data_IF_001820291928
#
_entry.id   IF_001820291928
#
_cell.length_a   1.000
_cell.length_b   1.000
_cell.length_c   1.000
_cell.angle_alpha   90.00
_cell.angle_beta   90.00
_cell.angle_gamma   90.00
#
_symmetry.space_group_name_H-M   'P 1'
#
loop_
_entity.id
_entity.type
_entity.pdbx_description
1 polymer ?
#
# COMPACT_ATOMS: atom_id res chain seq x y z
N UNK A 1 26.90 2.33 9.51
CA UNK A 1 25.44 1.98 10.61
C UNK A 1 24.86 1.05 10.12
N UNK A 2 24.27 1.42 8.48
CA UNK A 2 23.12 0.81 7.64
C UNK A 2 23.66 -0.72 7.19
N UNK A 3 24.63 -1.07 7.89
CA UNK A 3 24.95 -3.10 7.79
C UNK A 3 24.27 -3.27 9.03
N UNK A 4 24.22 -2.86 10.28
CA UNK A 4 24.25 -3.19 11.52
C UNK A 4 22.22 -3.50 10.81
N UNK A 5 21.63 -2.39 10.93
CA UNK A 5 20.40 -2.21 10.38
C UNK A 5 19.86 -3.18 9.37
N UNK A 6 20.18 -3.66 8.88
CA UNK A 6 20.20 -4.66 7.28
C UNK A 6 20.33 -5.86 7.85
N UNK A 7 21.23 -6.26 8.77
CA UNK A 7 21.54 -7.50 9.59
C UNK A 7 20.10 -7.54 10.82
N UNK A 8 19.75 -6.50 11.57
CA UNK A 8 18.59 -6.92 12.77
C UNK A 8 17.22 -6.74 12.36
N UNK A 9 16.92 -5.94 11.27
CA UNK A 9 15.37 -6.04 10.33
C UNK A 9 15.48 -6.21 9.34
N UNK A 10 16.07 -6.64 8.06
CA UNK A 10 16.23 -7.16 6.85
C UNK A 10 15.29 -8.36 6.84
N UNK A 11 14.51 -8.07 5.34
CA UNK A 11 13.27 -8.95 5.08
C UNK A 11 14.24 -9.87 4.65
N UNK A 12 14.26 -11.21 4.79
CA UNK A 12 14.68 -11.99 4.28
C UNK A 12 13.87 -12.72 2.58
N UNK A 13 15.24 -13.30 1.86
CA UNK A 13 14.42 -13.58 0.23
C UNK A 13 13.30 -14.54 0.63
N UNK A 14 13.27 -15.45 1.62
CA UNK A 14 12.07 -16.37 1.78
C UNK A 14 11.23 -15.90 2.18
N UNK A 15 10.86 -14.79 3.20
CA UNK A 15 9.37 -13.79 3.37
C UNK A 15 9.06 -13.94 2.02
N UNK A 16 9.36 -13.43 0.89
CA UNK A 16 8.89 -13.27 -0.87
C UNK A 16 8.72 -14.32 -1.27
N UNK A 17 9.25 -15.69 -0.97
CA UNK A 17 8.29 -16.66 -1.89
C UNK A 17 7.05 -16.70 -1.91
N UNK A 18 6.39 -17.49 -2.79
CA UNK A 18 5.02 -17.51 -2.46
C UNK A 18 4.84 -18.95 -1.89
N UNK A 19 5.68 -19.76 -1.74
CA UNK A 19 5.65 -21.07 -1.16
C UNK A 19 6.01 -21.53 0.09
N UNK A 20 6.84 -20.53 0.62
CA UNK A 20 7.47 -20.22 1.72
C UNK A 20 6.30 -19.80 2.47
N UNK A 21 5.27 -18.93 1.67
CA UNK A 21 4.19 -17.98 2.88
C UNK A 21 2.93 -18.91 2.95
N UNK A 22 3.15 -20.32 2.20
CA UNK A 22 1.89 -21.22 2.01
C UNK A 22 0.58 -20.75 1.86
N UNK A 23 0.76 -19.72 0.48
CA UNK A 23 -0.25 -19.50 -0.50
C UNK A 23 -0.67 -20.91 -1.63
N UNK A 24 -1.75 -20.54 -2.42
CA UNK A 24 -2.19 -21.68 -2.80
C UNK A 24 -2.76 -21.21 -3.88
N UNK A 25 -2.79 -21.75 -5.04
CA UNK A 25 -3.42 -21.40 -6.42
C UNK A 25 -2.58 -20.44 -7.26
N UNK A 26 -3.40 -20.21 -8.26
CA UNK A 26 -2.78 -19.00 -9.56
C UNK A 26 -1.93 -19.70 -10.58
N UNK A 27 -1.78 -19.32 -11.89
CA UNK A 27 -0.98 -19.48 -12.32
C UNK A 27 0.86 -19.33 -12.09
N UNK A 28 1.66 -20.05 -12.96
CA UNK A 28 3.17 -19.58 -12.75
C UNK A 28 3.21 -17.66 -13.35
N UNK A 29 2.59 -17.03 -13.89
CA UNK A 29 2.84 -15.88 -13.92
C UNK A 29 2.24 -14.83 -12.89
N UNK A 30 1.08 -15.02 -12.55
CA UNK A 30 0.65 -14.59 -11.36
C UNK A 30 1.59 -14.47 -10.03
N UNK A 31 1.64 -15.86 -9.66
CA UNK A 31 3.23 -16.30 -8.51
C UNK A 31 4.48 -15.55 -9.00
N UNK A 32 5.01 -15.21 -9.81
CA UNK A 32 6.00 -14.78 -10.75
C UNK A 32 5.94 -12.86 -10.54
N UNK A 33 4.86 -12.79 -10.95
CA UNK A 33 4.48 -11.16 -10.79
C UNK A 33 4.31 -10.92 -9.07
N UNK A 34 3.75 -11.68 -8.15
CA UNK A 34 3.47 -11.82 -6.80
C UNK A 34 4.85 -11.37 -6.43
N UNK A 35 5.95 -12.56 -6.44
CA UNK A 35 7.43 -12.38 -6.45
C UNK A 35 8.21 -10.94 -6.25
N UNK A 36 7.97 -10.79 -8.09
CA UNK A 36 8.72 -9.87 -8.48
C UNK A 36 8.35 -8.71 -7.05
N UNK A 37 6.87 -7.86 -7.23
CA UNK A 37 6.77 -6.80 -6.50
C UNK A 37 7.31 -7.26 -4.86
N UNK A 38 7.21 -8.20 -4.45
CA UNK A 38 7.86 -8.81 -3.09
C UNK A 38 9.39 -8.21 -3.03
N UNK A 39 9.92 -8.88 -4.01
CA UNK A 39 11.50 -8.25 -4.79
C UNK A 39 11.56 -7.13 -4.56
N UNK A 40 11.01 -6.26 -5.06
CA UNK A 40 10.82 -4.44 -5.45
C UNK A 40 10.73 -3.96 -4.37
N UNK A 41 9.85 -4.49 -4.06
CA UNK A 41 10.02 -3.76 -1.91
C UNK A 41 11.16 -3.91 -1.37
N UNK A 42 11.25 -5.40 -0.99
CA UNK A 42 12.25 -5.29 -0.43
C UNK A 42 13.96 -4.73 -1.01
N UNK A 43 13.90 -4.85 -1.78
CA UNK A 43 15.06 -3.98 -2.74
C UNK A 43 14.94 -2.32 -1.97
N UNK A 44 13.69 -2.24 -1.80
CA UNK A 44 13.60 -0.67 -1.89
C UNK A 44 13.96 -0.50 0.05
N UNK A 45 13.69 -1.28 0.76
CA UNK A 45 13.60 -1.75 2.00
C UNK A 45 15.17 -1.18 2.62
N UNK A 46 15.57 -2.47 1.97
CA UNK A 46 16.77 -2.73 2.25
C UNK A 46 17.74 -1.05 2.03
N UNK A 47 17.32 -0.65 0.77
CA UNK A 47 18.30 0.84 0.48
C UNK A 47 18.49 1.87 1.08
N UNK A 48 16.52 2.00 2.13
CA UNK A 48 16.92 3.25 3.33
C UNK A 48 17.10 2.38 4.08
N UNK A 49 17.73 1.27 4.50
CA UNK A 49 18.45 0.97 5.27
C UNK A 49 19.92 1.34 5.21
N UNK A 50 20.36 0.86 4.01
CA UNK A 50 22.19 2.09 4.10
C UNK A 50 22.11 3.39 3.92
N UNK A 51 21.14 3.60 2.54
CA UNK A 51 21.61 5.24 2.49
C UNK A 51 20.38 5.77 3.25
N UNK A 52 20.17 6.80 4.18
CA UNK A 52 19.14 7.92 4.79
C UNK A 52 19.38 9.26 3.94
N UNK A 53 20.35 9.08 3.36
CA UNK A 53 19.97 10.56 2.60
C UNK A 53 18.56 11.03 1.18
N UNK A 54 17.68 11.52 1.46
CA UNK A 54 16.31 11.59 0.42
C UNK A 54 16.83 11.37 -0.97
N UNK A 55 17.58 12.42 -1.67
CA UNK A 55 17.85 12.44 -2.78
C UNK A 55 18.31 11.29 -3.35
N UNK A 56 19.92 10.85 -3.35
CA UNK A 56 20.92 9.83 -3.20
C UNK A 56 20.38 8.55 -3.32
N UNK A 57 18.59 8.00 -2.36
CA UNK A 57 17.96 7.31 -2.07
C UNK A 57 16.53 7.26 -3.74
N UNK A 58 16.29 8.21 -3.40
CA UNK A 58 15.50 8.24 -4.94
C UNK A 58 16.14 8.16 -5.64
N UNK A 59 17.40 9.18 -6.22
CA UNK A 59 18.29 8.14 -7.31
C UNK A 59 18.12 7.18 -7.40
N UNK A 60 18.98 6.56 -6.52
CA UNK A 60 18.91 4.69 -6.61
C UNK A 60 17.79 3.69 -6.64
N UNK A 61 16.76 4.60 -6.37
CA UNK A 61 15.11 3.44 -6.48
C UNK A 61 14.76 3.95 -8.35
N UNK A 62 15.20 5.11 -8.38
CA UNK A 62 14.66 5.83 -9.97
C UNK A 62 15.22 4.78 -10.69
N UNK A 63 15.84 4.79 -10.51
CA UNK A 63 17.85 3.82 -11.60
C UNK A 63 16.98 2.87 -11.33
N UNK A 64 17.20 1.84 -10.22
CA UNK A 64 16.99 0.59 -9.87
C UNK A 64 15.68 0.13 -10.63
N UNK A 65 14.45 0.55 -10.35
CA UNK A 65 13.20 0.17 -10.64
C UNK A 65 12.66 0.63 -11.72
N UNK A 66 11.90 -0.14 -12.95
CA UNK A 66 11.25 0.61 -13.87
C UNK A 66 9.51 0.54 -13.80
N UNK A 67 9.35 1.93 -14.49
CA UNK A 67 7.87 1.57 -15.21
C UNK A 67 6.70 1.51 -13.61
N UNK A 68 5.75 0.04 -13.42
CA UNK A 68 4.95 0.33 -13.09
C UNK A 68 5.67 0.25 -11.16
N UNK A 69 6.52 -1.12 -11.28
CA UNK A 69 6.94 -1.47 -10.18
C UNK A 69 7.71 -0.45 -9.14
N UNK A 70 8.14 0.39 -9.27
CA UNK A 70 8.43 2.08 -8.88
C UNK A 70 7.44 2.32 -7.56
N UNK A 71 6.40 2.29 -7.59
CA UNK A 71 5.75 2.29 -6.31
C UNK A 71 5.86 1.25 -5.49
N UNK A 72 6.47 0.07 -5.75
CA UNK A 72 6.32 -0.82 -4.56
C UNK A 72 8.08 -0.90 -3.69
N UNK A 73 9.02 0.51 -4.76
CA UNK A 73 10.66 0.11 -4.27
C UNK A 73 10.10 1.54 -3.25
N UNK A 74 9.40 2.47 -3.55
CA UNK A 74 9.44 3.50 -3.19
C UNK A 74 8.42 2.78 -1.20
N UNK A 75 7.34 2.24 -1.41
CA UNK A 75 6.77 1.96 -0.89
C UNK A 75 8.12 1.30 0.17
N UNK A 76 8.92 0.12 -0.05
CA UNK A 76 9.83 -0.52 0.92
C UNK A 76 10.78 0.32 1.66
N UNK A 77 11.16 1.46 0.39
CA UNK A 77 12.22 2.07 1.02
C UNK A 77 11.39 3.33 2.67
N UNK A 78 9.82 3.72 2.22
CA UNK A 78 8.92 4.24 3.19
C UNK A 78 9.08 3.53 4.48
N UNK A 79 9.33 2.25 4.46
CA UNK A 79 8.98 1.29 5.37
C UNK A 79 10.21 1.11 6.11
N UNK A 80 11.09 0.96 5.55
CA UNK A 80 13.18 1.25 6.16
C UNK A 80 13.22 2.45 6.57
N UNK A 81 12.88 3.87 6.23
CA UNK A 81 13.05 4.81 6.93
C UNK A 81 12.07 5.48 8.16
N UNK A 82 10.64 4.90 8.15
CA UNK A 82 10.07 4.76 9.50
C UNK A 82 10.96 3.53 10.58
N UNK A 83 11.32 2.50 10.05
CA UNK A 83 12.26 1.48 11.23
C UNK A 83 13.13 2.24 11.86
N UNK A 84 13.82 2.79 10.74
CA UNK A 84 14.94 3.66 11.54
C UNK A 84 14.61 4.58 12.07
N UNK A 85 13.70 6.00 11.77
CA UNK A 85 13.14 6.95 12.55
C UNK A 85 12.93 6.47 13.86
N UNK A 86 12.24 5.11 13.87
CA UNK A 86 12.00 4.42 14.98
C UNK A 86 13.10 3.76 16.04
N UNK A 87 14.08 3.17 15.65
CA UNK A 87 15.56 3.19 16.07
C UNK A 87 16.10 4.12 16.78
N UNK A 88 15.98 5.31 16.07
CA UNK A 88 16.66 6.66 16.65
C UNK A 88 15.91 7.53 16.07
N UNK A 89 15.17 7.70 17.50
CA UNK A 89 14.28 8.70 17.76
C UNK A 89 14.83 10.43 18.06
N UNK A 90 15.63 10.26 18.23
CA UNK A 90 16.61 11.76 18.58
C UNK A 90 17.11 12.43 17.26
N UNK A 91 17.01 12.10 16.23
CA UNK A 91 17.11 12.33 14.80
C UNK A 91 16.06 13.13 14.12
N UNK A 92 16.36 14.04 13.34
CA UNK A 92 15.00 14.59 12.50
C UNK A 92 14.31 13.47 11.77
N UNK A 93 13.43 13.23 11.74
CA UNK A 93 12.47 12.13 10.83
C UNK A 93 12.84 12.04 9.43
N UNK A 94 13.70 11.13 8.96
CA UNK A 94 14.31 10.66 7.42
C UNK A 94 12.81 10.20 6.70
N UNK A 95 12.19 9.84 7.17
CA UNK A 95 10.47 9.30 6.61
C UNK A 95 9.85 10.87 6.05
N UNK A 96 9.78 11.84 7.08
CA UNK A 96 9.20 12.88 6.68
C UNK A 96 10.26 13.99 5.72
N UNK A 97 11.49 14.01 6.00
CA UNK A 97 12.60 14.68 4.75
C UNK A 97 12.16 14.13 3.60
N UNK A 98 12.09 12.52 3.74
CA UNK A 98 11.95 11.61 2.02
C UNK A 98 10.63 12.37 1.93
N UNK A 99 9.15 12.19 2.26
CA UNK A 99 7.93 12.65 2.11
C UNK A 99 8.02 14.24 1.40
N UNK A 100 8.46 15.10 2.28
CA UNK A 100 8.36 16.25 1.84
C UNK A 100 9.73 16.44 0.40
N UNK A 101 10.21 15.97 0.30
CA UNK A 101 10.89 16.13 -1.03
C UNK A 101 11.03 14.99 -2.11
N UNK A 102 11.78 13.91 -2.10
CA UNK A 102 11.85 13.33 -3.76
C UNK A 102 11.24 12.14 -3.64
N UNK A 103 10.09 11.92 -2.60
CA UNK A 103 8.89 10.93 -2.33
C UNK A 103 8.19 11.25 -2.36
N UNK A 104 7.40 12.83 -2.71
CA UNK A 104 5.86 13.41 -2.93
C UNK A 104 5.74 13.12 -3.60
N UNK A 105 5.96 12.46 -5.26
CA UNK A 105 5.01 11.83 -5.91
C UNK A 105 4.14 10.69 -5.99
N UNK A 106 4.86 10.07 -4.66
CA UNK A 106 5.15 8.57 -4.35
C UNK A 106 3.99 8.24 -2.95
N UNK A 107 3.70 9.45 -2.41
CA UNK A 107 2.74 9.69 -1.17
C UNK A 107 2.13 9.17 -0.66
N UNK A 108 1.46 8.23 -1.46
CA UNK A 108 0.57 7.17 -1.14
C UNK A 108 1.03 5.91 -0.62
N UNK A 109 2.29 5.81 -1.57
CA UNK A 109 3.48 4.46 -0.87
C UNK A 109 3.62 4.74 -0.07
N UNK A 110 4.47 5.84 0.05
CA UNK A 110 4.86 6.13 1.66
C UNK A 110 4.17 6.20 3.09
N UNK A 111 2.90 6.21 2.88
CA UNK A 111 2.29 5.94 3.91
C UNK A 111 1.81 4.42 4.21
N UNK A 112 1.81 3.64 3.10
CA UNK A 112 1.92 2.08 2.97
C UNK A 112 2.47 1.54 3.78
N UNK A 113 3.71 2.04 3.21
CA UNK A 113 5.21 1.81 3.68
C UNK A 113 5.18 1.75 5.21
N UNK A 114 4.77 3.42 6.06
CA UNK A 114 4.61 3.44 7.20
C UNK A 114 4.07 2.63 7.78
N UNK A 115 2.59 2.40 7.80
CA UNK A 115 1.75 0.93 7.86
C UNK A 115 2.43 -0.09 7.98
N UNK A 116 3.12 -0.78 6.99
CA UNK A 116 3.95 -1.90 7.02
C UNK A 116 4.72 -1.82 8.12
N UNK A 117 5.96 -0.35 8.55
CA UNK A 117 6.64 -0.42 9.51
C UNK A 117 5.69 -0.69 10.94
N UNK A 118 4.69 0.26 11.15
CA UNK A 118 3.76 0.35 12.45
C UNK A 118 3.38 -1.18 12.69
N UNK A 119 3.42 -1.96 12.04
CA UNK A 119 2.98 -3.70 11.80
C UNK A 119 4.23 -4.52 12.40
N UNK A 120 5.21 -4.12 12.73
CA UNK A 120 6.30 -4.58 13.11
C UNK A 120 6.94 -4.31 14.52
N UNK A 121 6.57 -2.67 14.94
CA UNK A 121 7.00 -1.95 15.83
C UNK A 121 5.98 -2.53 16.99
N UNK A 122 6.63 -2.46 18.46
CA UNK A 122 6.06 -2.13 19.55
C UNK A 122 4.84 -0.82 19.84
N UNK A 123 4.14 -0.45 18.46
CA UNK A 123 3.58 0.75 18.41
C UNK A 123 1.77 0.37 18.87
N UNK A 124 1.20 1.40 19.35
CA UNK A 124 -0.47 1.74 19.38
C UNK A 124 -0.71 1.87 18.23
N UNK A 125 -1.55 1.35 16.86
CA UNK A 125 -1.61 1.51 15.92
C UNK A 125 -2.08 3.21 15.75
N UNK A 126 -3.54 3.45 16.32
CA UNK A 126 -3.90 4.74 16.52
C UNK A 126 -3.26 5.98 16.69
N UNK A 127 -2.51 5.45 17.65
CA UNK A 127 -1.52 6.40 18.85
C UNK A 127 -0.74 6.73 18.03
N UNK A 128 0.29 6.08 17.36
CA UNK A 128 1.26 6.09 15.97
C UNK A 128 0.52 6.85 14.97
N UNK A 129 -1.04 7.02 14.05
CA UNK A 129 -1.52 7.87 12.71
C UNK A 129 -2.01 8.96 13.87
N UNK A 130 -1.89 8.83 14.66
CA UNK A 130 -2.75 10.43 15.37
C UNK A 130 -2.01 12.17 14.98
N UNK A 131 -0.82 11.71 14.85
CA UNK A 131 -0.18 12.39 14.64
C UNK A 131 0.76 12.97 13.21
N UNK A 132 -0.04 12.20 12.15
CA UNK A 132 0.25 12.04 10.71
C UNK A 132 -1.24 12.87 10.32
N UNK A 133 -0.71 13.24 9.02
CA UNK A 133 -1.65 13.97 8.21
C UNK A 133 -3.36 13.86 8.34
N UNK A 134 -4.49 13.83 8.47
CA UNK A 134 -5.91 13.66 8.81
C UNK A 134 -6.07 13.19 7.85
N UNK A 135 -5.50 13.36 6.66
CA UNK A 135 -6.48 12.38 5.27
C UNK A 135 -5.56 11.26 4.66
N UNK A 136 -4.15 11.41 4.81
CA UNK A 136 -3.53 10.54 4.61
C UNK A 136 -2.64 9.09 5.42
N UNK A 137 -3.13 9.84 6.83
CA UNK A 137 -2.81 8.76 7.92
C UNK A 137 -3.90 7.48 7.87
N UNK A 138 -5.15 7.37 6.96
CA UNK A 138 -5.91 6.20 6.81
C UNK A 138 -4.69 5.09 5.58
N UNK A 139 -4.16 5.25 5.36
CA UNK A 139 -3.39 5.02 4.21
C UNK A 139 -1.75 4.23 4.43
N UNK A 140 -2.16 4.44 6.09
CA UNK A 140 -0.86 3.46 6.70
C UNK A 140 -1.42 2.83 7.33
N UNK A 141 -3.12 3.13 7.65
CA UNK A 141 -3.83 1.98 8.77
C UNK A 141 -4.17 1.08 7.18
N UNK A 142 -4.65 1.02 6.45
CA UNK A 142 -4.69 0.25 4.97
C UNK A 142 -3.71 -0.57 5.10
N UNK A 143 -2.47 -0.10 4.55
CA UNK A 143 -1.12 -0.31 4.96
C UNK A 143 -0.78 -1.47 6.07
N UNK A 144 -1.64 -1.16 7.40
CA UNK A 144 -0.72 -2.07 8.40
C UNK A 144 -2.00 -3.26 8.17
N UNK A 145 -3.09 -2.81 7.45
CA UNK A 145 -4.01 -3.99 7.16
C UNK A 145 -3.31 -4.97 6.28
N UNK A 146 -2.81 -4.55 5.64
CA UNK A 146 -2.44 -5.35 4.38
C UNK A 146 -0.81 -6.03 4.83
N UNK A 147 -0.41 -5.82 5.76
CA UNK A 147 0.58 -6.47 6.61
C UNK A 147 0.07 -7.79 7.62
N UNK A 148 -1.11 -7.44 7.50
CA UNK A 148 -1.31 -8.40 8.68
C UNK A 148 -2.50 -9.50 8.11
N UNK A 149 -2.64 -9.00 7.02
CA UNK A 149 -3.57 -10.06 5.94
C UNK A 149 -2.23 -10.80 5.10
N UNK A 150 -1.32 -10.62 5.11
CA UNK A 150 -0.14 -10.83 4.19
C UNK A 150 0.67 -11.73 5.14
N UNK A 151 0.99 -11.71 5.87
CA UNK A 151 2.32 -12.42 6.91
C UNK A 151 1.53 -13.30 7.86
N UNK A 152 -0.27 -12.61 8.39
CA UNK A 152 -0.68 -13.49 9.24
C UNK A 152 -1.92 -13.66 8.40
N UNK A 153 -2.16 -14.44 7.20
CA UNK A 153 -3.62 -14.47 7.10
C UNK A 153 -4.49 -15.49 7.63
N UNK A 154 -3.58 -16.57 7.72
CA UNK A 154 -4.78 -17.37 8.77
C UNK A 154 -4.95 -17.12 10.35
N UNK A 155 -4.83 -15.90 10.96
CA UNK A 155 -5.26 -15.14 11.85
C UNK A 155 -6.16 -13.98 11.48
N UNK A 156 -5.82 -13.10 10.23
CA UNK A 156 -6.77 -12.01 9.77
C UNK A 156 -8.01 -12.48 8.87
N UNK A 157 -7.61 -13.13 8.07
CA UNK A 157 -9.10 -13.93 7.10
C UNK A 157 -9.36 -15.00 7.42
N UNK A 158 -8.25 -16.11 7.80
CA UNK A 158 -9.24 -17.43 8.39
C UNK A 158 -9.56 -17.11 9.94
N UNK A 159 -9.33 -16.68 10.50
CA UNK A 159 -10.12 -16.27 12.11
C UNK A 159 -10.94 -14.77 11.84
N UNK A 160 -10.62 -14.13 10.92
CA UNK A 160 -11.28 -12.86 11.25
C UNK A 160 -10.56 -11.97 12.56
N UNK A 161 -9.60 -11.99 13.20
CA UNK A 161 -8.91 -11.26 13.85
C UNK A 161 -9.19 -9.53 13.99
N UNK A 162 -9.50 -8.94 14.54
CA UNK A 162 -9.38 -7.54 14.46
C UNK A 162 -8.70 -6.84 15.54
N UNK A 163 -7.59 -6.08 15.31
CA UNK A 163 -6.61 -5.57 16.19
C UNK A 163 -8.07 -4.79 17.13
N UNK A 164 -7.30 -4.80 18.59
CA UNK A 164 -7.60 -4.27 19.51
C UNK A 164 -7.55 -2.90 19.41
N UNK A 165 -8.77 -2.03 20.02
CA UNK A 165 -8.88 -0.75 20.45
C UNK A 165 -8.94 0.16 18.86
N UNK A 166 -9.17 -0.27 18.10
CA UNK A 166 -9.40 0.30 16.49
C UNK A 166 -11.18 1.51 16.42
N UNK A 167 -11.10 2.74 16.51
CA UNK A 167 -12.31 3.39 16.09
C UNK A 167 -13.10 2.84 15.17
N UNK A 168 -14.52 3.14 14.39
CA UNK A 168 -14.70 2.62 13.39
C UNK A 168 -14.28 2.75 12.04
N UNK A 169 -14.09 4.39 12.08
CA UNK A 169 -13.47 4.37 10.41
C UNK A 169 -12.15 3.60 10.51
N UNK A 170 -10.98 3.46 11.54
CA UNK A 170 -10.02 2.80 11.42
C UNK A 170 -10.20 1.71 11.28
N UNK A 171 -11.25 0.61 11.43
CA UNK A 171 -11.57 -0.27 11.17
C UNK A 171 -11.78 -0.78 9.48
N UNK A 172 -12.44 0.66 8.93
CA UNK A 172 -12.21 0.27 7.48
C UNK A 172 -11.71 0.38 6.92
N UNK A 173 -10.85 1.37 7.52
CA UNK A 173 -9.57 1.59 6.58
C UNK A 173 -8.58 0.02 7.00
N UNK A 174 -8.33 -0.65 7.98
CA UNK A 174 -7.44 -1.47 8.10
C UNK A 174 -8.36 -3.08 7.31
N UNK A 175 -9.32 -3.07 7.25
CA UNK A 175 -10.28 -3.68 6.08
C UNK A 175 -9.87 -3.96 4.68
N UNK A 176 -10.11 -2.80 4.54
CA UNK A 176 -9.19 -1.97 2.87
C UNK A 176 -8.35 -2.66 2.53
N UNK A 177 -6.56 -2.37 3.70
CA UNK A 177 -5.91 -3.31 3.69
C UNK A 177 -5.54 -4.87 3.47
N UNK A 178 -6.23 -5.49 3.88
CA UNK A 178 -6.93 -6.87 4.36
C UNK A 178 -7.42 -7.23 3.43
N UNK A 179 -8.34 -6.61 2.54
CA UNK A 179 -8.82 -6.69 0.98
C UNK A 179 -8.05 -6.60 -0.06
N UNK A 180 -7.02 -5.59 -0.23
CA UNK A 180 -5.70 -5.95 -0.78
C UNK A 180 -4.95 -7.23 -0.40
N UNK A 181 -4.90 -7.54 0.83
CA UNK A 181 -4.20 -8.82 1.00
C UNK A 181 -4.34 -10.29 0.59
N UNK A 182 -6.21 -10.16 0.40
CA UNK A 182 -6.42 -11.60 -0.45
C UNK A 182 -6.05 -11.66 -1.95
N UNK A 183 -5.96 -10.41 -3.05
CA UNK A 183 -5.48 -10.52 -4.09
C UNK A 183 -4.23 -11.36 -4.00
N UNK A 184 -3.04 -10.79 -3.47
CA UNK A 184 -1.91 -11.81 -2.92
C UNK A 184 -2.23 -12.89 -2.44
N UNK A 185 -2.47 -13.43 -0.91
CA UNK A 185 -2.71 -14.57 -0.72
C UNK A 185 -3.69 -15.73 -1.26
N UNK A 186 -4.49 -15.20 -1.97
CA UNK A 186 -5.07 -16.12 -3.41
C UNK A 186 -4.70 -15.99 -4.70
N UNK A 187 -3.64 -15.84 -4.77
CA UNK A 187 -2.78 -15.28 -6.27
C UNK A 187 -4.00 -14.78 -7.00
N UNK A 188 -4.91 -13.83 -6.87
CA UNK A 188 -5.60 -13.27 -8.21
C UNK A 188 -6.61 -14.20 -8.57
N UNK A 189 -7.09 -15.36 -7.73
CA UNK A 189 -8.42 -15.85 -8.37
C UNK A 189 -9.35 -15.18 -7.93
N UNK A 190 -10.43 -14.87 -8.29
CA UNK A 190 -11.67 -14.18 -7.87
C UNK A 190 -12.71 -15.00 -7.03
N UNK A 191 -12.95 -16.48 -7.81
CA UNK A 191 -13.65 -17.21 -6.89
C UNK A 191 -12.83 -17.57 -5.69
N UNK A 192 -11.51 -17.79 -5.57
CA UNK A 192 -11.41 -17.77 -3.81
C UNK A 192 -11.31 -16.59 -2.99
N UNK A 193 -10.93 -15.46 -3.91
CA UNK A 193 -11.03 -14.18 -2.96
C UNK A 193 -12.54 -13.71 -2.72
N UNK A 194 -13.55 -14.03 -3.47
CA UNK A 194 -15.46 -13.95 -3.09
C UNK A 194 -15.83 -14.87 -2.20
N UNK A 195 -14.85 -16.04 -2.17
CA UNK A 195 -15.51 -17.10 -1.04
C UNK A 195 -14.72 -16.77 0.30
N UNK A 196 -13.54 -16.18 0.21
CA UNK A 196 -13.06 -15.88 1.83
C UNK A 196 -13.82 -14.20 1.94
N UNK A 197 -14.38 -13.81 1.30
CA UNK A 197 -15.09 -12.41 1.81
C UNK A 197 -16.39 -12.36 2.28
N UNK A 198 -16.71 -13.73 1.70
CA UNK A 198 -18.27 -14.20 1.93
C UNK A 198 -18.30 -15.42 3.50
N UNK A 199 -17.24 -15.23 3.98
CA UNK A 199 -17.03 -15.50 5.62
C UNK A 199 -17.07 -14.28 6.10
N UNK A 200 -16.60 -13.36 6.09
CA UNK A 200 -16.62 -12.34 6.95
C UNK A 200 -17.98 -11.75 7.39
N UNK A 201 -18.08 -11.15 8.40
CA UNK A 201 -19.28 -10.78 8.75
C UNK A 201 -19.48 -9.49 7.90
N UNK A 202 -20.86 -8.76 7.43
CA UNK A 202 -21.72 -7.68 6.50
C UNK A 202 -21.24 -6.89 6.58
N UNK A 203 -20.67 -6.34 7.49
CA UNK A 203 -20.37 -4.74 7.48
C UNK A 203 -19.07 -4.65 7.38
N UNK A 204 -18.42 -5.97 7.45
CA UNK A 204 -16.72 -5.59 6.79
C UNK A 204 -16.14 -5.97 5.39
N UNK A 205 -17.44 -6.82 4.47
CA UNK A 205 -17.21 -7.11 3.39
C UNK A 205 -16.77 -6.19 1.71
N UNK A 206 -18.16 -4.82 2.28
CA UNK A 206 -17.73 -3.90 1.82
C UNK A 206 -16.24 -2.82 1.31
N UNK A 207 -15.61 -3.22 2.99
CA UNK A 207 -14.34 -2.40 2.88
C UNK A 207 -12.93 -3.31 2.02
N UNK A 208 -13.36 -5.09 2.05
CA UNK A 208 -12.59 -5.72 1.82
C UNK A 208 -12.29 -5.95 0.02
N UNK A 209 -13.53 -5.68 -0.50
CA UNK A 209 -14.23 -5.37 -1.86
C UNK A 209 -13.69 -4.26 -2.56
N UNK A 210 -13.39 -3.42 -1.31
CA UNK A 210 -12.84 -2.07 -1.91
C UNK A 210 -11.10 -1.99 -2.28
N UNK A 211 -10.81 -2.69 -1.30
CA UNK A 211 -9.35 -3.13 -1.63
C UNK A 211 -8.84 -4.03 -2.36
N UNK A 212 -9.95 -5.64 -2.61
CA UNK A 212 -9.60 -6.11 -4.02
C UNK A 212 -9.57 -5.32 -4.89
N UNK A 213 -10.43 -4.61 -5.13
CA UNK A 213 -10.29 -3.00 -6.56
C UNK A 213 -8.93 -2.85 -6.79
N UNK A 214 -8.97 -2.35 -5.82
CA UNK A 214 -7.66 -1.50 -5.29
C UNK A 214 -6.25 -2.20 -5.72
N UNK A 215 -5.78 -3.63 -5.51
CA UNK A 215 -5.20 -4.74 -5.82
C UNK A 215 -5.22 -5.10 -7.04
N UNK A 216 -6.57 -5.16 -7.86
CA UNK A 216 -6.44 -5.65 -8.97
C UNK A 216 -5.85 -4.58 -10.22
N UNK A 217 -6.34 -3.15 -9.74
CA UNK A 217 -5.90 -2.29 -10.61
C UNK A 217 -4.39 -1.86 -10.38
N UNK A 218 -3.94 -2.15 -9.45
CA UNK A 218 -2.59 -2.03 -8.60
C UNK A 218 -1.76 -3.01 -9.29
N UNK A 219 -1.53 -4.28 -8.75
CA UNK A 219 -0.63 -5.64 -8.91
C UNK A 219 -0.70 -5.57 -9.90
N UNK A 220 -1.78 -5.81 -10.90
CA UNK A 220 -2.42 -5.97 -12.07
C UNK A 220 -1.93 -7.22 -12.42
N UNK A 221 -1.38 -8.28 -13.68
CA UNK A 221 -0.52 -9.11 -14.44
C UNK A 221 -1.35 -10.44 -14.21
N UNK A 222 -3.04 -9.81 -14.61
CA UNK A 222 -4.14 -11.02 -14.85
C UNK A 222 -4.57 -10.40 -16.37
N UNK A 223 -5.80 -11.32 -16.85
CA UNK A 223 -6.25 -11.52 -17.89
C UNK A 223 -7.40 -10.84 -18.23
N UNK A 224 -8.05 -10.59 -18.76
CA UNK A 224 -9.19 -9.73 -18.90
C UNK A 224 -10.38 -10.54 -18.29
N UNK A 225 -10.60 -11.97 -18.73
CA UNK A 225 -11.41 -12.85 -17.79
C UNK A 225 -11.53 -13.21 -16.87
N UNK A 226 -10.31 -12.86 -15.62
CA UNK A 226 -9.89 -13.03 -14.40
C UNK A 226 -10.89 -11.28 -13.94
N UNK A 227 -10.67 -10.00 -14.75
CA UNK A 227 -11.23 -9.06 -14.28
C UNK A 227 -13.00 -9.28 -14.56
N UNK A 228 -13.13 -9.83 -15.62
CA UNK A 228 -14.83 -10.03 -15.73
C UNK A 228 -15.17 -11.28 -14.95
N UNK A 229 -14.85 -12.20 -14.59
CA UNK A 229 -14.76 -13.11 -13.44
C UNK A 229 -15.09 -12.61 -11.84
N UNK A 230 -14.28 -10.84 -11.50
CA UNK A 230 -14.15 -10.51 -10.12
C UNK A 230 -15.23 -9.71 -10.77
N UNK A 231 -15.74 -9.01 -11.50
CA UNK A 231 -16.94 -8.22 -11.53
C UNK A 231 -18.18 -9.19 -11.35
N UNK A 232 -18.19 -9.99 -11.63
CA UNK A 232 -19.19 -11.46 -11.82
C UNK A 232 -19.53 -11.87 -10.15
N UNK A 233 -18.58 -12.16 -9.59
CA UNK A 233 -18.30 -12.75 -8.25
C UNK A 233 -18.78 -11.80 -6.96
N UNK A 234 -18.48 -10.41 -7.76
CA UNK A 234 -18.73 -9.31 -7.34
C UNK A 234 -19.61 -8.30 -7.42
N UNK A 235 -20.54 -8.26 -7.85
CA UNK A 235 -21.79 -8.01 -8.40
C UNK A 235 -22.69 -7.32 -7.25
N UNK A 236 -22.67 -7.21 -6.20
CA UNK A 236 -22.71 -7.02 -4.80
C UNK A 236 -22.41 -6.07 -4.48
N UNK A 237 -21.34 -5.64 -4.27
CA UNK A 237 -20.50 -4.48 -4.39
C UNK A 237 -19.64 -3.96 -5.85
N UNK A 238 -20.11 -3.73 -6.43
CA UNK A 238 -19.68 -3.02 -8.04
C UNK A 238 -19.24 -1.79 -7.29
N UNK A 239 -19.86 -0.83 -6.69
CA UNK A 239 -19.15 0.53 -6.06
C UNK A 239 -18.45 0.63 -5.59
N UNK A 240 -17.74 -0.10 -4.51
CA UNK A 240 -16.67 -0.77 -3.68
C UNK A 240 -15.50 -1.13 -4.66
N UNK A 241 -15.83 -2.25 -5.54
CA UNK A 241 -14.42 -2.26 -6.19
C UNK A 241 -13.91 -1.39 -7.18
N UNK A 242 -15.21 -0.64 -7.91
CA UNK A 242 -15.15 0.68 -8.53
C UNK A 242 -14.28 1.66 -7.61
N UNK A 243 -14.69 2.06 -6.23
CA UNK A 243 -13.90 2.98 -5.77
C UNK A 243 -12.36 2.72 -5.68
N UNK A 244 -12.52 1.53 -5.07
CA UNK A 244 -10.56 0.64 -5.18
C UNK A 244 -9.87 1.24 -6.58
N UNK A 245 -10.80 0.61 -7.37
CA UNK A 245 -9.81 1.02 -8.65
C UNK A 245 -9.87 2.20 -8.95
N UNK A 246 -10.25 3.44 -8.48
CA UNK A 246 -10.24 4.86 -9.03
C UNK A 246 -9.06 5.42 -8.00
N UNK A 247 -9.08 4.70 -6.91
CA UNK A 247 -7.69 5.20 -5.99
C UNK A 247 -6.67 5.25 -6.73
N UNK A 248 -6.56 4.07 -8.01
CA UNK A 248 -5.24 3.61 -8.52
C UNK A 248 -4.84 4.77 -9.68
N UNK A 249 -6.24 5.63 -9.91
CA UNK A 249 -6.17 6.51 -11.61
C UNK A 249 -5.86 7.92 -10.61
N UNK A 250 -6.09 7.79 -9.32
CA UNK A 250 -5.81 9.46 -8.92
C UNK A 250 -4.39 9.48 -8.61
N UNK A 251 -3.30 8.46 -8.81
CA UNK A 251 -2.12 8.60 -8.76
C UNK A 251 -1.29 9.11 -10.21
N UNK A 252 -2.52 9.16 -11.28
CA UNK A 252 -2.15 9.48 -12.71
C UNK A 252 -2.92 10.84 -12.93
N UNK A 253 -3.55 11.65 -11.73
CA UNK A 253 -4.39 12.46 -11.81
C UNK A 253 -3.61 13.73 -10.83
N UNK A 254 -2.69 13.83 -11.22
CA UNK A 254 -1.47 15.10 -10.38
C UNK A 254 -2.31 15.87 -9.87
N UNK A 255 -3.35 15.98 -9.99
CA UNK A 255 -3.97 18.13 -9.85
C UNK A 255 -4.25 17.91 -8.75
N UNK A 256 -4.56 17.08 -8.45
CA UNK A 256 -5.85 17.30 -7.09
C UNK A 256 -5.32 17.24 -5.89
N UNK A 257 -3.86 16.54 -5.21
CA UNK A 257 -3.44 16.48 -3.94
C UNK A 257 -2.76 17.98 -3.44
N UNK A 258 -2.10 18.51 -4.04
CA UNK A 258 -1.77 20.19 -4.31
C UNK A 258 -3.37 20.86 -3.92
N UNK A 259 -3.83 20.71 -4.55
CA UNK A 259 -5.25 21.53 -4.74
C UNK A 259 -6.05 21.02 -3.27
N UNK A 260 -6.20 20.12 -2.90
CA UNK A 260 -6.64 19.43 -1.79
C UNK A 260 -5.43 19.94 -0.31
N UNK A 261 -3.93 20.04 -0.39
CA UNK A 261 -3.51 20.36 0.24
C UNK A 261 -3.14 22.08 0.65
N UNK A 262 -3.85 22.55 -0.86
CA UNK A 262 -3.58 24.26 -0.81
C UNK A 262 -5.65 24.30 -0.33
N UNK A 263 -6.56 23.89 -0.45
CA UNK A 263 -7.80 23.66 0.48
C UNK A 263 -7.37 23.84 1.94
N UNK A 264 -6.91 22.81 2.63
CA UNK A 264 -6.67 22.66 3.47
C UNK A 264 -5.45 23.45 4.59
N UNK A 265 -5.15 24.59 3.78
CA UNK A 265 -4.36 25.48 4.20
C UNK A 265 -2.70 25.56 4.59
N UNK A 266 -2.35 24.08 3.86
CA UNK A 266 -1.00 24.03 3.73
C UNK A 266 -0.60 24.93 2.77
N UNK A 267 0.65 25.71 3.45
CA UNK A 267 1.31 26.84 2.88
C UNK A 267 2.34 26.64 1.78
N UNK A 268 1.66 25.83 0.74
CA UNK A 268 2.91 25.57 -0.60
C UNK A 268 3.44 26.93 -1.13
N UNK A 269 4.78 27.19 -1.03
CA UNK A 269 5.29 28.27 -1.77
C UNK A 269 5.33 27.76 -3.27
N UNK A 270 4.01 28.31 -3.97
CA UNK A 270 4.28 28.69 -5.51
C UNK A 270 2.68 28.70 -5.54
N UNK A 271 3.25 29.45 -6.84
CA UNK A 271 1.38 30.54 -7.07
C UNK A 271 1.44 29.42 -8.38
N UNK A 272 -0.03 28.56 -7.85
CA UNK A 272 -0.69 27.59 -9.41
C UNK A 272 -1.60 28.65 -9.53
N UNK A 273 -1.83 28.60 -11.07
CA UNK A 273 -2.62 29.08 -11.51
C UNK A 273 -4.69 28.08 -11.82
N UNK A 274 -5.26 28.78 -11.36
CA UNK A 274 -6.74 27.76 -11.17
C UNK A 274 -6.68 27.01 -12.57
N UNK A 275 -7.37 25.44 -12.14
CA UNK A 275 -6.81 24.96 -13.50
C UNK A 275 -8.61 25.14 -13.69
N UNK A 276 -8.42 25.27 -15.18
CA UNK A 276 -9.75 24.94 -16.36
C UNK A 276 -10.48 23.77 -16.20
N UNK A 277 -12.01 23.40 -15.92
CA UNK A 277 -12.08 22.04 -16.21
C UNK A 277 -12.38 21.41 -17.69
N UNK A 278 -12.50 22.19 -18.46
CA UNK A 278 -12.72 22.14 -19.44
C UNK A 278 -11.59 21.35 -20.47
N UNK A 279 -10.47 21.67 -20.07
CA UNK A 279 -8.76 20.71 -20.63
C UNK A 279 -8.62 19.66 -20.09
N UNK A 280 -9.69 18.64 -19.79
CA UNK A 280 -9.35 17.47 -19.39
C UNK A 280 -9.34 16.39 -20.91
N UNK A 281 -8.75 16.03 -21.29
CA UNK A 281 -9.00 15.30 -22.71
C UNK A 281 -10.15 13.79 -21.72
N UNK A 282 -10.97 13.29 -22.51
CA UNK A 282 -12.41 12.13 -22.14
C UNK A 282 -11.87 11.16 -22.17
N UNK A 283 -10.39 10.70 -22.58
CA UNK A 283 -10.06 9.13 -22.75
C UNK A 283 -9.20 8.65 -21.48
N UNK A 284 -9.41 9.12 -20.70
CA UNK A 284 -8.61 8.87 -19.20
C UNK A 284 -9.84 7.84 -18.33
N UNK A 285 -10.84 7.30 -19.16
CA UNK A 285 -12.00 6.29 -18.58
C UNK A 285 -11.93 5.02 -19.60
N UNK A 286 -11.10 4.16 -19.08
CA UNK A 286 -10.91 2.92 -19.18
C UNK A 286 -10.09 2.67 -18.08
#
# INVERSE_FOLDING_TARGET
MGWLNRKLFGIAPEEIRFDYRGFEGGGVHIRQRIEQIGETFASGYHAALLDDEPASLAETLNRQVEGELRGFAFEGAAMGLAVADFVHPFRPSRWQAFLDGPGEDHVYMLYVGMGWALARLPVRLEQATRRMDPLLRWLAIDGYGFHQGYFHWQRFIGQQEEPRRLTAYARCAFDQGLGRSLWFVKAGDPVRIATAIASFTPNRRTHLWSGVGLACAYAGGVERSVVETLREVGEGFLPQLAQGVAMRVCKRVNPLFPFIRWMLGGRGKGGAKPINLAEVPGEALI
#
